data_IF_655602165203
#
_entry.id   IF_655602165203
#
_cell.length_a   1.000
_cell.length_b   1.000
_cell.length_c   1.000
_cell.angle_alpha   90.00
_cell.angle_beta   90.00
_cell.angle_gamma   90.00
#
_symmetry.space_group_name_H-M   'P 1'
#
loop_
_entity.id
_entity.type
_entity.pdbx_description
1 polymer ?
#
# COMPACT_ATOMS: atom_id res chain seq x y z
N UNK A 1 8.34 -10.82 -5.41
CA UNK A 1 7.33 -9.92 -5.46
C UNK A 1 5.40 -9.50 -5.61
N UNK A 2 5.11 -8.97 -4.72
CA UNK A 2 3.71 -9.18 -4.92
C UNK A 2 2.86 -9.06 -6.65
N UNK A 3 2.49 -9.81 -7.38
CA UNK A 3 1.98 -9.39 -8.69
C UNK A 3 0.55 -10.45 -8.48
N UNK A 4 -0.25 -9.97 -9.64
CA UNK A 4 -1.53 -11.02 -9.58
C UNK A 4 -1.33 -12.06 -10.61
N UNK A 5 -1.53 -13.33 -9.92
CA UNK A 5 -1.38 -14.69 -10.88
C UNK A 5 -2.29 -14.71 -12.31
N UNK A 6 -3.13 -13.90 -12.27
CA UNK A 6 -3.90 -13.62 -13.82
C UNK A 6 -3.93 -12.30 -13.69
N UNK A 7 -4.13 -11.82 -15.07
CA UNK A 7 -4.86 -10.60 -15.60
C UNK A 7 -5.53 -10.75 -16.67
N UNK A 8 -6.53 -9.81 -16.56
CA UNK A 8 -7.44 -9.48 -17.97
C UNK A 8 -6.32 -9.14 -18.61
N UNK A 9 -6.02 -7.71 -18.62
CA UNK A 9 -4.99 -6.53 -19.35
C UNK A 9 -4.03 -7.19 -18.51
N UNK A 10 -2.81 -6.74 -19.76
CA UNK A 10 -1.75 -7.03 -19.03
C UNK A 10 -0.85 -5.74 -18.44
N UNK A 11 -1.11 -4.51 -20.11
CA UNK A 11 -1.50 -3.53 -19.46
C UNK A 11 -2.78 -2.45 -19.21
N UNK A 12 -2.25 -0.91 -18.41
CA UNK A 12 -3.54 -0.44 -18.45
C UNK A 12 -3.35 0.71 -18.11
N UNK A 13 -4.21 2.10 -18.54
CA UNK A 13 -3.94 3.39 -18.87
C UNK A 13 -3.92 3.53 -17.23
N UNK A 14 -2.55 4.87 -17.12
CA UNK A 14 -2.74 5.33 -16.01
C UNK A 14 -3.69 6.39 -14.89
N UNK A 15 -4.62 6.73 -16.02
CA UNK A 15 -6.23 7.12 -14.93
C UNK A 15 -5.72 7.85 -13.97
N UNK A 16 -6.43 8.51 -13.32
CA UNK A 16 -6.59 9.80 -12.57
C UNK A 16 -6.84 9.33 -11.21
N UNK A 17 -6.10 9.86 -10.09
CA UNK A 17 -6.25 9.28 -8.53
C UNK A 17 -7.18 10.95 -8.01
N UNK A 18 -8.47 10.21 -8.44
CA UNK A 18 -9.28 11.57 -7.51
C UNK A 18 -9.78 10.78 -6.21
N UNK A 19 -10.73 10.92 -5.77
CA UNK A 19 -11.24 10.97 -4.69
C UNK A 19 -10.71 10.44 -3.44
N UNK A 20 -11.86 10.29 -2.34
CA UNK A 20 -11.67 9.16 -0.95
C UNK A 20 -11.40 8.34 -1.85
N UNK A 21 -11.17 7.10 -0.60
CA UNK A 21 -11.08 5.61 -0.64
C UNK A 21 -13.02 5.27 0.09
N UNK A 22 -13.39 4.59 -0.71
CA UNK A 22 -14.99 4.24 -0.71
C UNK A 22 -14.74 2.61 0.17
N UNK A 23 -13.95 2.04 -0.07
CA UNK A 23 -13.82 0.68 0.31
C UNK A 23 -12.46 0.54 1.00
N UNK A 24 -12.39 -0.14 2.29
CA UNK A 24 -11.22 0.14 3.05
C UNK A 24 -10.49 0.62 3.72
N UNK A 25 -11.88 1.67 4.11
CA UNK A 25 -11.28 2.88 4.97
C UNK A 25 -11.38 2.48 6.35
N UNK A 26 -11.56 1.57 7.41
CA UNK A 26 -12.19 1.46 8.24
C UNK A 26 -10.94 0.38 8.75
N UNK A 27 -10.49 0.08 9.51
CA UNK A 27 -10.06 -1.01 10.90
C UNK A 27 -11.03 -2.18 11.10
N UNK A 28 -10.33 -2.97 9.70
CA UNK A 28 -11.27 -4.56 9.94
C UNK A 28 -10.75 -5.37 11.00
N UNK A 29 -9.83 -5.88 10.88
CA UNK A 29 -8.86 -7.20 11.70
C UNK A 29 -8.29 -6.95 12.74
N UNK A 30 -7.63 -5.41 12.69
CA UNK A 30 -6.77 -5.12 13.69
C UNK A 30 -7.09 -4.49 14.69
N UNK A 31 -6.01 -3.99 15.61
CA UNK A 31 -6.66 -3.24 17.14
C UNK A 31 -6.37 -1.52 16.19
N UNK A 32 -5.39 -1.46 15.62
CA UNK A 32 -4.40 -0.25 14.94
C UNK A 32 -4.07 -0.38 13.16
N UNK A 33 -4.12 0.84 12.59
CA UNK A 33 -3.84 0.23 11.37
C UNK A 33 -3.23 1.91 10.64
N UNK A 34 -2.41 1.72 9.84
CA UNK A 34 -1.76 2.74 9.15
C UNK A 34 -2.92 3.20 7.91
N UNK A 35 -3.26 4.49 7.73
CA UNK A 35 -4.34 5.26 6.86
C UNK A 35 -3.43 5.65 6.24
N UNK A 36 -3.84 5.90 4.69
CA UNK A 36 -3.36 6.65 3.62
C UNK A 36 -3.78 8.47 4.16
N UNK A 37 -3.30 9.31 4.36
CA UNK A 37 -3.51 10.68 4.08
C UNK A 37 -3.96 11.39 2.89
N UNK A 38 -3.12 10.99 1.75
CA UNK A 38 -2.62 11.37 0.71
C UNK A 38 -2.73 10.25 -0.71
N UNK A 39 -3.15 10.73 -1.64
CA UNK A 39 -3.10 9.66 -3.00
C UNK A 39 -1.92 9.16 -3.32
N UNK A 40 -1.21 8.18 -3.54
CA UNK A 40 -0.27 7.72 -4.83
C UNK A 40 -0.38 6.36 -4.85
N UNK A 41 0.70 5.82 -5.87
CA UNK A 41 0.80 4.69 -6.31
C UNK A 41 2.43 4.22 -5.40
N UNK A 42 2.00 2.35 -4.88
CA UNK A 42 2.91 2.21 -4.26
C UNK A 42 2.80 0.91 -4.85
N UNK A 43 4.79 0.82 -5.41
CA UNK A 43 4.66 -0.54 -6.27
C UNK A 43 5.30 -1.68 -5.20
N UNK A 44 4.92 -2.87 -5.95
CA UNK A 44 4.94 -3.77 -4.77
C UNK A 44 6.51 -3.86 -3.85
N UNK A 45 7.70 -3.25 -4.63
CA UNK A 45 8.67 -2.88 -3.68
C UNK A 45 7.98 -1.92 -2.15
N UNK A 46 7.85 -0.96 -2.39
CA UNK A 46 7.38 -0.23 -1.06
C UNK A 46 6.58 -0.87 -0.26
N UNK A 47 5.97 -1.75 -1.13
CA UNK A 47 4.54 -2.50 0.06
C UNK A 47 5.52 -3.54 1.02
N UNK A 48 6.34 -4.42 0.12
CA UNK A 48 7.03 -5.51 0.71
C UNK A 48 7.95 -4.47 1.60
N UNK A 49 8.41 -3.51 1.57
CA UNK A 49 9.72 -2.86 2.21
C UNK A 49 8.52 -2.60 4.13
N UNK A 50 7.82 -1.67 3.54
CA UNK A 50 7.33 -1.32 4.71
C UNK A 50 6.22 -2.71 5.51
N UNK A 51 6.45 -3.74 5.19
CA UNK A 51 5.71 -5.38 5.48
C UNK A 51 6.83 -5.53 6.22
N UNK A 52 8.24 -5.56 6.32
CA UNK A 52 9.35 -5.89 6.93
C UNK A 52 9.48 -5.28 7.63
N UNK A 53 9.31 -3.71 7.72
CA UNK A 53 9.75 -2.58 8.49
C UNK A 53 8.79 -2.81 9.51
N UNK A 54 8.00 -3.28 9.66
CA UNK A 54 7.01 -3.62 10.54
C UNK A 54 7.05 -4.99 11.14
N UNK A 55 7.08 -5.90 10.10
CA UNK A 55 7.02 -7.38 11.25
C UNK A 55 8.64 -7.40 12.21
N UNK A 56 9.29 -6.51 11.33
CA UNK A 56 10.61 -6.66 11.91
C UNK A 56 10.53 -5.34 13.37
N UNK A 57 10.00 -4.77 13.64
CA UNK A 57 9.67 -4.07 14.74
C UNK A 57 8.87 -4.85 15.71
N UNK A 58 8.00 -5.59 14.92
CA UNK A 58 6.79 -6.30 16.11
C UNK A 58 7.69 -7.40 16.56
N UNK A 59 8.27 -8.36 15.83
CA UNK A 59 8.72 -9.50 15.84
C UNK A 59 7.63 -10.48 15.74
N UNK A 60 7.76 -11.00 16.80
CA UNK A 60 6.67 -12.31 16.71
C UNK A 60 5.51 -11.96 17.53
N UNK A 61 5.43 -10.93 18.19
CA UNK A 61 3.89 -10.39 18.54
C UNK A 61 3.06 -9.83 17.41
N UNK A 62 2.06 -10.45 17.93
CA UNK A 62 1.04 -10.14 17.10
C UNK A 62 0.89 -10.49 15.71
N UNK A 63 -0.27 -10.30 14.86
CA UNK A 63 -0.65 -10.42 13.49
C UNK A 63 -0.58 -9.49 12.93
N UNK A 64 -0.41 -9.08 11.86
CA UNK A 64 0.14 -8.41 10.71
C UNK A 64 -1.09 -8.54 9.09
N UNK A 65 -1.94 -7.52 9.13
CA UNK A 65 -2.57 -7.71 7.76
C UNK A 65 -2.26 -6.59 6.75
N UNK A 66 -2.47 -7.22 5.35
CA UNK A 66 -1.88 -6.63 4.73
C UNK A 66 -3.05 -5.89 3.93
N UNK A 67 -3.58 -4.91 3.83
CA UNK A 67 -5.13 -4.70 2.99
C UNK A 67 -4.99 -4.15 1.94
N UNK A 68 -3.54 -3.86 1.27
CA UNK A 68 -3.64 -3.23 -0.33
C UNK A 68 -2.85 -4.12 -0.93
N UNK A 69 -3.00 -4.35 -2.32
CA UNK A 69 -2.18 -5.90 -3.71
C UNK A 69 -2.18 -4.50 -4.91
N UNK A 70 -0.96 -4.77 -5.31
CA UNK A 70 -0.18 -4.00 -6.65
C UNK A 70 -0.96 -4.78 -7.48
N UNK A 71 -2.13 -4.29 -8.13
CA UNK A 71 -2.76 -4.87 -9.17
C UNK A 71 -3.15 -4.45 -10.36
N UNK A 72 -2.58 -3.31 -10.83
CA UNK A 72 -2.32 -2.17 -11.49
C UNK A 72 -1.37 -2.22 -12.47
N UNK A 73 -1.15 -2.69 -14.03
CA UNK A 73 0.60 -2.49 -13.90
C UNK A 73 1.46 -0.99 -14.70
N UNK A 74 2.51 -1.19 -14.37
CA UNK A 74 2.82 0.21 -14.95
C UNK A 74 3.84 -0.04 -16.03
N UNK A 75 4.11 1.57 -16.92
CA UNK A 75 4.48 0.65 -17.96
C UNK A 75 5.88 2.01 -18.30
N UNK A 76 7.05 1.84 -18.39
CA UNK A 76 8.15 2.52 -18.69
C UNK A 76 8.81 2.66 -20.40
N UNK A 77 9.26 3.73 -20.72
CA UNK A 77 9.79 3.30 -21.95
C UNK A 77 11.16 3.68 -21.84
N UNK A 78 12.11 2.76 -22.33
CA UNK A 78 13.71 3.27 -21.92
C UNK A 78 14.34 4.66 -22.37
N UNK A 79 14.94 4.55 -22.02
CA UNK A 79 15.59 6.28 -22.00
C UNK A 79 16.33 6.33 -23.28
N UNK A 80 16.43 5.59 -24.45
CA UNK A 80 16.74 5.31 -25.38
C UNK A 80 15.78 5.56 -26.35
N UNK A 81 14.74 4.84 -26.21
CA UNK A 81 13.44 5.23 -26.90
C UNK A 81 12.61 6.41 -27.25
N UNK A 82 13.24 7.13 -28.39
CA UNK A 82 12.65 8.00 -28.95
C UNK A 82 10.80 7.95 -28.90
N UNK A 83 10.28 9.09 -28.75
CA UNK A 83 8.95 9.65 -28.86
C UNK A 83 8.22 8.36 -29.99
N UNK A 84 8.01 7.34 -29.66
CA UNK A 84 7.65 6.51 -30.62
C UNK A 84 5.83 5.74 -30.49
N UNK A 85 5.98 5.10 -31.23
CA UNK A 85 4.32 4.91 -31.20
C UNK A 85 4.25 3.55 -30.42
N UNK A 86 2.38 3.50 -29.48
CA UNK A 86 2.63 2.46 -28.57
C UNK A 86 2.85 2.59 -26.93
N UNK A 87 3.04 1.76 -25.99
CA UNK A 87 3.11 1.76 -24.66
C UNK A 87 4.66 1.27 -24.79
N UNK A 88 5.12 1.04 -23.46
CA UNK A 88 6.02 0.78 -23.00
C UNK A 88 5.93 -0.94 -22.32
N UNK A 89 6.91 -1.60 -22.40
CA UNK A 89 6.73 -3.12 -21.55
C UNK A 89 6.49 -2.85 -20.06
N UNK A 90 5.41 -3.75 -19.40
CA UNK A 90 5.56 -3.60 -18.03
C UNK A 90 6.69 -3.51 -17.51
N UNK A 91 6.60 -2.96 -16.23
CA UNK A 91 8.17 -2.61 -15.75
C UNK A 91 7.69 -3.25 -14.14
N UNK A 92 6.57 -2.54 -13.60
CA UNK A 92 6.42 -2.97 -12.63
C UNK A 92 4.56 -3.19 -11.76
N UNK A 93 4.17 -3.33 -11.00
CA UNK A 93 2.75 -3.11 -10.47
C UNK A 93 2.65 -2.44 -9.17
N UNK A 94 1.86 -2.13 -9.38
CA UNK A 94 1.61 -0.70 -8.29
C UNK A 94 0.21 -0.90 -7.93
N UNK A 95 -0.28 -0.22 -6.40
CA UNK A 95 -1.55 -0.49 -5.86
C UNK A 95 -1.96 1.44 -5.88
N UNK A 96 -2.97 1.58 -6.74
CA UNK A 96 -3.48 2.73 -5.88
C UNK A 96 -3.85 3.01 -4.96
N UNK A 97 -3.47 4.29 -4.42
CA UNK A 97 -4.31 4.84 -2.75
C UNK A 97 -4.90 5.92 -2.65
N UNK A 98 -5.73 6.21 -2.51
CA UNK A 98 -6.61 7.11 -2.24
C UNK A 98 -6.63 7.54 -0.51
N UNK A 99 -7.06 8.85 -0.56
CA UNK A 99 -7.15 9.20 0.95
C UNK A 99 -7.92 8.47 1.73
N UNK A 100 -7.43 8.13 2.78
CA UNK A 100 -8.73 7.08 4.17
C UNK A 100 -8.46 5.84 3.58
N UNK A 101 -7.85 5.14 2.56
CA UNK A 101 -7.72 3.75 2.54
C UNK A 101 -6.33 3.31 3.83
N UNK A 102 -7.14 2.08 3.98
CA UNK A 102 -5.88 1.50 5.08
C UNK A 102 -4.99 0.42 4.55
N UNK A 103 -3.93 0.80 4.97
CA UNK A 103 -2.87 -0.19 4.33
C UNK A 103 -2.80 -1.71 4.96
N UNK A 104 -1.86 -1.13 6.25
CA UNK A 104 -2.25 -2.54 7.52
C UNK A 104 -2.71 -2.08 8.69
N UNK A 105 -2.63 -3.59 8.85
CA UNK A 105 -3.54 -3.28 10.41
C UNK A 105 -2.57 -4.25 11.09
N UNK A 106 -2.69 -4.02 12.76
CA UNK A 106 -1.92 -5.05 13.63
C UNK A 106 -2.82 -5.01 14.68
N UNK A 107 -2.81 -6.46 14.70
CA UNK A 107 -3.55 -7.28 16.19
C UNK A 107 -2.69 -7.60 17.33
N UNK A 108 -3.00 -7.40 18.62
CA UNK A 108 -2.30 -8.07 19.51
C UNK A 108 -0.98 -7.32 20.03
N UNK A 109 -0.85 -5.85 19.50
CA UNK A 109 0.08 -5.07 20.54
C UNK A 109 -0.45 -4.20 20.67
N UNK A 110 0.78 -3.59 21.94
CA UNK A 110 0.41 -1.69 22.31
C UNK A 110 -0.04 -0.99 21.27
N UNK A 111 -0.60 0.18 21.61
CA UNK A 111 -0.46 0.94 20.81
C UNK A 111 0.79 1.91 20.98
N UNK A 112 2.24 1.60 21.90
CA UNK A 112 3.03 2.37 21.90
C UNK A 112 3.91 1.36 20.79
N UNK A 113 3.82 0.45 21.02
CA UNK A 113 4.52 -0.87 19.94
C UNK A 113 4.00 -0.94 18.11
N UNK A 114 2.74 -0.71 18.16
CA UNK A 114 2.25 -0.33 16.73
C UNK A 114 2.12 1.32 16.28
N UNK A 115 2.37 2.04 16.82
CA UNK A 115 2.84 3.61 16.36
C UNK A 115 4.14 3.49 16.10
N UNK A 116 4.85 2.97 16.63
CA UNK A 116 6.46 3.00 16.51
C UNK A 116 6.80 1.56 14.86
N UNK A 117 5.89 1.26 15.01
CA UNK A 117 6.05 0.20 13.81
C UNK A 117 6.05 1.04 12.51
N UNK A 118 4.63 1.33 12.58
CA UNK A 118 4.04 2.49 11.73
C UNK A 118 4.66 3.68 11.36
N UNK A 119 5.32 4.00 12.14
CA UNK A 119 6.24 5.40 11.89
C UNK A 119 7.33 4.85 10.92
N UNK A 120 7.99 3.27 11.44
CA UNK A 120 9.49 2.72 10.28
C UNK A 120 8.78 2.41 9.25
N UNK A 121 7.57 2.12 8.83
CA UNK A 121 6.67 1.88 7.65
C UNK A 121 6.32 3.09 6.79
N UNK A 122 5.89 4.22 7.29
CA UNK A 122 5.92 5.43 6.96
C UNK A 122 6.90 5.93 6.22
N UNK A 123 8.11 5.99 6.41
CA UNK A 123 9.42 5.95 5.55
C UNK A 123 9.58 5.23 4.88
N UNK A 124 9.15 3.69 4.36
CA UNK A 124 8.98 3.30 2.96
C UNK A 124 8.07 3.77 2.06
N UNK A 125 7.51 4.25 2.34
CA UNK A 125 5.95 4.52 1.47
C UNK A 125 6.12 6.30 0.96
N UNK A 126 5.36 6.61 0.03
CA UNK A 126 5.99 7.55 -0.83
C UNK A 126 4.46 8.50 -0.99
N UNK A 127 3.69 8.09 0.25
CA UNK A 127 2.75 8.90 0.77
C UNK A 127 2.86 9.04 2.19
N UNK A 128 2.05 10.19 2.36
CA UNK A 128 1.45 10.51 3.99
C UNK A 128 0.80 9.63 4.46
N UNK A 129 0.93 9.12 5.54
CA UNK A 129 0.00 8.66 6.71
C UNK A 129 -0.11 8.53 7.46
N UNK A 130 -1.29 8.14 8.83
CA UNK A 130 -1.63 8.62 10.07
C UNK A 130 -1.49 7.02 10.14
N UNK A 131 -1.55 6.89 11.79
CA UNK A 131 -2.15 5.49 12.54
C UNK A 131 -3.59 5.97 13.41
N UNK A 132 -4.18 4.92 12.92
CA UNK A 132 -6.03 5.06 13.27
C UNK A 132 -5.92 4.11 14.63
N UNK A 133 -7.02 4.01 15.40
CA UNK A 133 -7.46 2.97 16.12
C UNK A 133 -8.89 2.33 15.33
N UNK A 134 -8.73 1.06 15.76
CA UNK A 134 -10.73 0.49 15.87
C UNK A 134 -11.13 1.12 16.67
N UNK A 135 -12.45 1.47 15.72
CA UNK A 135 -13.58 1.94 16.74
C UNK A 135 -14.25 1.53 17.95
N UNK A 136 -14.23 1.94 18.83
CA UNK A 136 -15.15 0.79 19.76
C UNK A 136 -16.41 0.43 19.32
N UNK A 137 -16.64 -1.17 19.81
CA UNK A 137 -18.20 -1.14 18.95
C UNK A 137 -18.89 -0.36 19.90
N UNK A 138 -20.17 -0.03 19.70
CA UNK A 138 -21.15 0.46 20.77
C UNK A 138 -22.32 -0.45 20.99
#
# INVERSE_FOLDING_TARGET
MLSPKRTKFRKSMKGRMRGNAKGGNYVAFGDFAIQATTCGRLTSRQIEAARIAISRHVKRGGKLYIGIFPDKPTTKKPAETRMGKGKGANEDWVCVVRPGRILYELEGVDEKLAREAFHLAHHKLPINTRVVSREPAL
#
